data_IF_782614761479
#
_entry.id   IF_782614761479
#
_cell.length_a   1.000
_cell.length_b   1.000
_cell.length_c   1.000
_cell.angle_alpha   90.00
_cell.angle_beta   90.00
_cell.angle_gamma   90.00
#
_symmetry.space_group_name_H-M   'P 1'
#
loop_
_entity.id
_entity.type
_entity.pdbx_description
1 polymer ?
#
# COMPACT_ATOMS: atom_id res chain seq x y z
N UNK A 1 18.49 -4.60 0.56
CA UNK A 1 17.36 -3.72 1.48
C UNK A 1 16.20 -4.06 0.85
N UNK A 2 15.09 -4.74 1.86
CA UNK A 2 14.01 -5.30 1.53
C UNK A 2 13.17 -4.26 1.75
N UNK A 3 12.38 -3.81 1.01
CA UNK A 3 10.94 -3.01 0.58
C UNK A 3 9.60 -4.02 0.71
N UNK A 4 8.84 -3.91 1.89
CA UNK A 4 7.74 -4.54 2.12
C UNK A 4 6.55 -3.42 2.06
N UNK A 5 5.31 -4.21 1.36
CA UNK A 5 4.14 -3.06 0.78
C UNK A 5 3.32 -3.97 1.25
N UNK A 6 2.14 -3.06 1.39
CA UNK A 6 0.78 -3.64 2.53
C UNK A 6 -0.23 -2.70 1.89
N UNK A 7 -0.79 -3.73 1.39
CA UNK A 7 -2.28 -2.54 0.71
C UNK A 7 -3.37 -2.81 1.99
N UNK A 8 -3.90 -1.48 2.22
CA UNK A 8 -4.79 -1.39 2.87
C UNK A 8 -5.84 -0.57 2.51
N UNK A 9 -7.40 -0.37 3.42
CA UNK A 9 -8.17 0.30 2.81
C UNK A 9 -8.16 1.67 3.35
N UNK A 10 -8.24 2.82 2.44
CA UNK A 10 -8.19 3.66 2.52
C UNK A 10 -8.82 4.37 3.97
N UNK A 11 -10.35 3.85 4.60
CA UNK A 11 -10.61 4.28 6.07
C UNK A 11 -9.57 4.02 7.13
N UNK A 12 -8.88 3.01 6.73
CA UNK A 12 -7.56 2.60 7.82
C UNK A 12 -6.34 3.76 7.94
N UNK A 13 -6.11 4.57 6.76
CA UNK A 13 -5.33 6.02 6.76
C UNK A 13 -4.78 6.72 7.65
N UNK A 14 -6.28 7.02 8.17
CA UNK A 14 -6.19 7.66 9.79
C UNK A 14 -5.48 7.22 10.93
N UNK A 15 -5.39 5.96 10.84
CA UNK A 15 -4.74 4.76 11.88
C UNK A 15 -3.41 4.81 11.63
N UNK A 16 -3.19 5.46 10.36
CA UNK A 16 -1.50 4.61 10.25
C UNK A 16 -0.70 5.42 10.90
N UNK A 17 0.80 5.46 11.22
CA UNK A 17 1.78 5.91 12.03
C UNK A 17 2.83 6.32 10.96
N UNK A 18 2.71 7.62 10.09
CA UNK A 18 3.82 7.78 9.12
C UNK A 18 4.96 7.62 9.42
N UNK A 19 5.75 7.95 10.91
CA UNK A 19 6.84 7.95 11.27
C UNK A 19 7.38 6.57 11.47
N UNK A 20 6.53 5.10 11.05
CA UNK A 20 6.90 4.01 11.00
C UNK A 20 6.91 3.31 9.67
N UNK A 21 6.88 4.07 8.33
CA UNK A 21 6.37 3.93 6.89
C UNK A 21 7.58 4.65 6.26
N UNK A 22 8.08 4.60 4.97
CA UNK A 22 8.12 5.47 4.04
C UNK A 22 7.58 6.43 3.52
N UNK A 23 6.51 6.71 3.58
CA UNK A 23 5.45 7.79 3.30
C UNK A 23 5.49 8.80 4.18
N UNK A 24 5.13 10.12 3.85
CA UNK A 24 5.45 11.44 4.27
C UNK A 24 3.86 11.53 5.43
N UNK A 25 3.04 11.50 4.38
CA UNK A 25 1.21 11.79 4.74
C UNK A 25 0.45 10.86 4.20
N UNK A 26 -0.86 11.23 4.62
CA UNK A 26 -1.51 10.73 3.77
C UNK A 26 -1.73 10.95 2.13
N UNK A 27 -1.51 12.55 2.03
CA UNK A 27 -1.70 13.40 0.97
C UNK A 27 -0.93 12.96 -0.38
N UNK A 28 0.32 12.09 0.01
CA UNK A 28 1.43 11.14 -0.22
C UNK A 28 1.41 9.63 -0.86
N UNK A 29 -0.03 9.45 -0.34
CA UNK A 29 -0.47 8.13 -0.62
C UNK A 29 -1.24 8.08 -2.22
N UNK A 30 -0.45 6.63 -2.97
CA UNK A 30 -1.80 6.20 -4.09
C UNK A 30 -2.39 5.68 -3.52
N UNK A 31 -3.95 6.22 -3.96
CA UNK A 31 -4.65 5.49 -4.19
C UNK A 31 -5.47 4.52 -5.71
N UNK A 32 -5.91 3.42 -5.41
CA UNK A 32 -7.15 2.77 -6.05
C UNK A 32 -7.83 3.62 -6.73
N UNK A 33 -8.30 3.12 -8.10
CA UNK A 33 -9.12 3.94 -9.19
C UNK A 33 -10.52 4.38 -8.53
N UNK A 34 -10.74 3.53 -7.27
CA UNK A 34 -12.22 3.48 -6.89
C UNK A 34 -12.04 4.73 -5.56
N UNK A 35 -10.37 4.79 -5.01
CA UNK A 35 -10.01 5.25 -3.80
C UNK A 35 -10.28 4.35 -2.64
N UNK A 36 -10.69 3.39 -3.01
CA UNK A 36 -11.21 2.30 -1.99
C UNK A 36 -10.25 1.52 -1.01
N UNK A 37 -8.63 1.35 -1.58
CA UNK A 37 -7.49 1.34 -1.54
C UNK A 37 -6.45 1.79 -1.17
N UNK A 38 -5.31 1.74 -0.72
CA UNK A 38 -4.44 2.16 -0.78
C UNK A 38 -3.06 1.63 -0.31
N UNK A 39 -1.74 1.69 -0.50
CA UNK A 39 -0.47 0.79 -0.37
C UNK A 39 0.26 1.79 0.66
N UNK A 40 0.97 0.82 1.76
CA UNK A 40 2.08 1.68 2.20
C UNK A 40 3.19 0.43 2.45
N UNK A 41 4.38 1.19 2.64
CA UNK A 41 6.28 0.71 1.96
C UNK A 41 6.74 1.17 3.58
N UNK A 42 7.25 -0.29 3.89
CA UNK A 42 8.41 -0.12 5.27
C UNK A 42 9.43 -1.12 4.99
N UNK A 43 10.30 -0.65 5.94
CA UNK A 43 11.70 -1.35 6.00
C UNK A 43 11.66 -1.91 7.44
N UNK A 44 12.29 -3.24 7.71
CA UNK A 44 12.54 -3.93 8.55
C UNK A 44 11.48 -4.54 9.45
N UNK A 45 11.05 -4.27 10.99
CA UNK A 45 10.00 -4.74 11.10
C UNK A 45 8.81 -4.52 10.98
N UNK A 46 7.52 -5.18 10.70
CA UNK A 46 6.10 -5.44 10.58
C UNK A 46 5.89 -3.65 11.34
N UNK A 47 5.18 -2.76 11.46
CA UNK A 47 4.67 -1.92 11.94
C UNK A 47 3.44 -2.16 13.51
N UNK A 48 3.29 -1.96 14.10
CA UNK A 48 2.10 -2.32 14.95
C UNK A 48 0.72 -2.05 14.90
N UNK A 49 0.60 -1.12 13.88
CA UNK A 49 -0.87 -0.79 13.48
C UNK A 49 -1.24 -1.53 12.44
N UNK A 50 -0.50 -2.78 11.98
CA UNK A 50 -0.76 -2.92 10.32
C UNK A 50 -1.47 -4.79 11.79
N UNK A 51 -2.73 -5.31 10.96
CA UNK A 51 -3.06 -6.60 11.19
C UNK A 51 -2.60 -7.52 10.97
N UNK A 52 -2.17 -8.60 11.70
CA UNK A 52 -1.76 -9.92 11.32
C UNK A 52 -2.15 -10.49 9.84
N UNK A 53 -3.37 -10.36 9.43
CA UNK A 53 -4.15 -10.60 8.50
C UNK A 53 -3.58 -9.71 6.75
N UNK A 54 -2.74 -8.74 7.23
CA UNK A 54 -2.66 -7.57 6.12
C UNK A 54 -0.97 -8.28 5.32
N UNK A 55 -1.64 -8.29 3.85
CA UNK A 55 -0.40 -9.22 3.19
C UNK A 55 0.49 -8.43 2.71
N UNK A 56 1.51 -8.90 2.93
CA UNK A 56 2.95 -8.50 2.51
C UNK A 56 3.51 -8.60 1.71
N UNK A 57 3.16 -7.46 0.66
CA UNK A 57 3.89 -7.78 -0.55
C UNK A 57 5.50 -7.65 -1.49
N UNK A 58 5.93 -8.34 -2.00
CA UNK A 58 7.67 -7.62 -2.69
C UNK A 58 7.32 -6.67 -3.48
N UNK A 59 8.55 -6.15 -3.87
CA UNK A 59 8.09 -5.15 -5.41
C UNK A 59 7.80 -5.32 -6.33
N UNK A 60 7.38 -7.23 -6.61
CA UNK A 60 7.33 -7.77 -8.01
C UNK A 60 5.97 -7.66 -7.43
N UNK A 61 5.26 -8.43 -6.70
CA UNK A 61 4.31 -8.85 -6.20
C UNK A 61 3.06 -7.48 -6.44
N UNK A 62 3.63 -6.34 -5.65
CA UNK A 62 2.88 -5.61 -5.87
C UNK A 62 2.68 -4.53 -7.01
N UNK A 63 3.91 -4.48 -8.35
CA UNK A 63 3.78 -3.73 -9.11
C UNK A 63 3.16 -5.09 -10.46
N UNK A 64 2.27 -5.96 -10.21
CA UNK A 64 1.31 -7.10 -10.70
C UNK A 64 0.35 -6.33 -10.48
N UNK A 65 -0.16 -6.23 -9.01
CA UNK A 65 -1.05 -5.58 -8.40
C UNK A 65 -1.52 -4.37 -9.22
N UNK A 66 -0.57 -3.29 -8.72
CA UNK A 66 -0.72 -2.21 -9.39
C UNK A 66 -1.27 -2.06 -11.00
N UNK A 67 -0.47 -2.83 -11.68
CA UNK A 67 -1.12 -3.35 -13.31
C UNK A 67 -2.53 -3.88 -13.28
N UNK A 68 -3.21 -4.46 -12.64
CA UNK A 68 -4.32 -5.44 -12.65
C UNK A 68 -5.40 -4.89 -11.62
N UNK A 69 -5.20 -4.79 -10.24
CA UNK A 69 -6.16 -4.82 -9.26
C UNK A 69 -7.36 -3.17 -9.71
N UNK A 70 -7.91 -2.69 -10.53
CA UNK A 70 -8.17 -1.49 -10.38
C UNK A 70 -7.27 -0.33 -10.33
N UNK A 71 -5.82 -0.75 -10.44
CA UNK A 71 -4.86 0.54 -10.21
C UNK A 71 -4.45 1.21 -11.90
N UNK A 72 -4.19 0.86 -12.63
CA UNK A 72 -3.75 0.95 -13.89
C UNK A 72 -5.15 1.29 -15.18
N UNK A 73 -6.47 1.25 -14.08
CA UNK A 73 -7.16 1.16 -15.85
C UNK A 73 -7.38 -0.43 -16.86
N UNK A 74 -8.25 -0.07 -17.26
CA UNK A 74 -8.07 -1.08 -18.44
C UNK A 74 -6.67 -1.02 -19.41
N UNK A 75 -5.98 -1.51 -20.35
CA UNK A 75 -4.91 -1.39 -21.47
C UNK A 75 -5.43 -0.53 -22.03
N UNK A 76 -5.50 0.60 -22.43
CA UNK A 76 -5.99 1.30 -23.89
C UNK A 76 -5.53 0.57 -24.71
N UNK A 77 -6.58 0.05 -25.58
CA UNK A 77 -6.04 -0.75 -27.23
C UNK A 77 -5.88 0.42 -28.09
#
# INVERSE_FOLDING_TARGET
MNKKYVIIPASRVASIDFSQVLESSADTLRYSLNGAQTFIKYRGTRPSFLDEDDVELTHTEIMEVLNHEDWAGPPLF
#
